data_IF_667865738050
#
_entry.id   IF_667865738050
#
_cell.length_a   1.000
_cell.length_b   1.000
_cell.length_c   1.000
_cell.angle_alpha   90.00
_cell.angle_beta   90.00
_cell.angle_gamma   90.00
#
_symmetry.space_group_name_H-M   'P 1'
#
loop_
_entity.id
_entity.type
_entity.pdbx_description
1 polymer ?
#
# COMPACT_ATOMS: atom_id res chain seq x y z
N UNK A 1 -30.47 -72.26 46.06
CA UNK A 1 -30.88 -71.32 46.77
C UNK A 1 -31.00 -70.37 45.79
N UNK A 2 -31.87 -69.53 45.64
CA UNK A 2 -32.78 -67.93 45.86
C UNK A 2 -31.82 -66.71 45.90
N UNK A 3 -31.54 -65.88 45.06
CA UNK A 3 -32.31 -64.71 45.17
C UNK A 3 -32.44 -63.87 44.17
N UNK A 4 -33.71 -63.57 43.31
CA UNK A 4 -33.48 -61.90 42.60
C UNK A 4 -32.90 -61.10 43.48
N UNK A 5 -32.38 -59.82 42.71
CA UNK A 5 -32.38 -58.46 43.41
C UNK A 5 -32.47 -57.28 42.20
N UNK A 6 -33.42 -57.03 41.56
CA UNK A 6 -34.00 -55.98 40.30
C UNK A 6 -33.18 -54.60 40.70
N UNK A 7 -32.57 -54.20 39.69
CA UNK A 7 -32.25 -52.79 39.49
C UNK A 7 -32.54 -51.83 38.86
N UNK A 8 -33.30 -51.09 38.52
CA UNK A 8 -33.70 -50.28 37.63
C UNK A 8 -33.57 -49.11 36.71
N UNK A 9 -33.51 -49.23 35.89
CA UNK A 9 -32.87 -48.44 34.35
C UNK A 9 -33.27 -46.65 34.55
N UNK A 10 -32.67 -45.96 35.02
CA UNK A 10 -32.34 -44.89 34.72
C UNK A 10 -31.95 -44.45 33.58
N UNK A 11 -32.92 -43.70 32.53
CA UNK A 11 -32.33 -43.23 31.32
C UNK A 11 -31.79 -41.98 31.12
N UNK A 12 -30.46 -41.94 31.15
CA UNK A 12 -29.68 -40.27 30.70
C UNK A 12 -30.01 -40.04 29.56
N UNK A 13 -31.24 -39.06 29.58
CA UNK A 13 -30.81 -38.35 28.22
C UNK A 13 -29.69 -37.31 28.10
N UNK A 14 -29.20 -37.65 27.12
CA UNK A 14 -27.95 -37.02 26.37
C UNK A 14 -28.43 -35.96 25.57
N UNK A 15 -28.93 -34.71 26.23
CA UNK A 15 -29.07 -33.69 25.72
C UNK A 15 -28.42 -33.32 24.67
N UNK A 16 -28.50 -33.02 23.50
CA UNK A 16 -28.09 -32.29 22.71
C UNK A 16 -28.19 -31.14 22.62
N UNK A 17 -26.88 -30.20 23.09
CA UNK A 17 -27.21 -28.97 23.94
C UNK A 17 -26.20 -28.11 22.50
N UNK A 18 -27.22 -27.65 22.16
CA UNK A 18 -26.98 -26.88 20.41
C UNK A 18 -25.41 -26.26 20.27
N UNK A 19 -25.29 -26.61 19.13
CA UNK A 19 -24.14 -25.79 18.49
C UNK A 19 -24.81 -24.65 18.00
N UNK A 20 -25.10 -23.71 18.27
CA UNK A 20 -25.83 -22.29 18.22
C UNK A 20 -25.26 -21.14 18.81
N UNK A 21 -24.13 -21.52 19.03
CA UNK A 21 -23.41 -20.26 20.15
C UNK A 21 -21.93 -20.00 19.27
N UNK A 22 -21.36 -20.51 18.23
CA UNK A 22 -20.22 -20.17 17.40
C UNK A 22 -20.16 -19.11 16.54
N UNK A 23 -20.29 -18.73 15.82
CA UNK A 23 -20.44 -17.51 14.27
C UNK A 23 -20.67 -16.40 15.25
N UNK A 24 -21.56 -15.72 16.34
CA UNK A 24 -20.86 -14.02 16.77
C UNK A 24 -19.47 -14.17 17.53
N UNK A 25 -19.04 -14.80 18.17
CA UNK A 25 -17.85 -15.00 19.06
C UNK A 25 -16.29 -14.83 17.52
N UNK A 26 -16.36 -15.54 16.25
CA UNK A 26 -15.19 -15.32 15.98
C UNK A 26 -15.26 -14.13 15.32
N UNK A 27 -15.87 -13.21 14.70
CA UNK A 27 -16.31 -12.08 13.75
C UNK A 27 -15.68 -10.67 14.71
N UNK A 28 -15.99 -10.88 16.46
CA UNK A 28 -15.89 -9.58 17.55
C UNK A 28 -14.33 -10.29 17.59
N UNK A 29 -13.73 -11.32 17.65
CA UNK A 29 -12.51 -11.45 18.11
C UNK A 29 -11.59 -11.17 17.07
N UNK A 30 -11.77 -11.80 15.54
CA UNK A 30 -10.73 -11.23 14.51
C UNK A 30 -10.77 -9.66 14.08
N UNK A 31 -12.09 -8.52 14.68
CA UNK A 31 -12.12 -7.40 14.57
C UNK A 31 -11.52 -6.77 15.01
N UNK A 32 -11.01 -7.17 16.94
CA UNK A 32 -9.87 -6.90 17.56
C UNK A 32 -9.00 -7.23 17.01
N UNK A 33 -8.19 -8.22 16.48
CA UNK A 33 -6.87 -8.92 15.85
C UNK A 33 -6.42 -7.47 14.62
N UNK A 34 -7.28 -7.51 13.71
CA UNK A 34 -7.32 -6.47 12.74
C UNK A 34 -6.79 -4.81 13.63
N UNK A 35 -7.27 -4.82 14.49
CA UNK A 35 -7.86 -3.13 14.98
C UNK A 35 -6.23 -3.37 15.41
N UNK A 36 -5.89 -4.24 16.72
CA UNK A 36 -4.26 -4.57 16.64
C UNK A 36 -3.58 -4.22 15.90
N UNK A 37 -3.55 -4.91 14.55
CA UNK A 37 -2.57 -4.91 13.79
C UNK A 37 -2.32 -3.37 13.40
N UNK A 38 -4.02 -2.75 12.83
CA UNK A 38 -3.94 -1.64 12.81
C UNK A 38 -2.99 -0.28 13.54
N UNK A 39 -3.32 -0.55 14.87
CA UNK A 39 -2.92 0.36 15.97
C UNK A 39 -1.43 0.03 15.72
N UNK A 40 -0.76 -1.11 15.74
CA UNK A 40 0.86 -1.36 15.90
C UNK A 40 1.18 -0.19 14.50
N UNK A 41 0.76 -0.56 12.64
CA UNK A 41 1.16 0.78 11.91
C UNK A 41 1.23 2.04 12.19
N UNK A 42 -0.40 2.51 13.21
CA UNK A 42 -0.50 3.84 13.24
C UNK A 42 0.84 3.82 13.88
N UNK A 43 1.10 3.50 15.18
CA UNK A 43 1.85 3.78 15.96
C UNK A 43 3.69 3.91 15.26
N UNK A 44 3.95 3.07 13.85
CA UNK A 44 5.06 3.17 13.24
C UNK A 44 4.75 4.12 11.92
N UNK A 45 3.36 4.24 11.30
CA UNK A 45 3.39 5.36 10.60
C UNK A 45 3.26 6.69 10.68
N UNK A 46 2.16 6.67 11.68
CA UNK A 46 1.11 7.70 11.13
C UNK A 46 1.57 9.23 12.85
N UNK A 47 1.74 7.98 14.25
CA UNK A 47 1.85 8.72 15.32
C UNK A 47 3.04 9.86 15.87
N UNK A 48 3.63 10.05 14.81
CA UNK A 48 4.73 10.78 14.72
C UNK A 48 4.14 12.49 14.20
N UNK A 49 3.56 12.35 13.47
CA UNK A 49 2.74 13.87 12.82
C UNK A 49 0.77 13.88 13.94
N UNK A 50 0.25 12.58 13.92
CA UNK A 50 -1.09 12.89 14.71
C UNK A 50 -1.22 12.38 15.73
N UNK A 51 -0.32 12.11 16.27
CA UNK A 51 -0.15 11.88 18.00
C UNK A 51 -0.65 10.25 18.29
N UNK A 52 -0.29 10.21 19.74
CA UNK A 52 -1.04 8.30 19.81
C UNK A 52 -2.45 8.32 20.07
N UNK A 53 -3.25 9.50 20.82
CA UNK A 53 -4.78 9.59 20.42
C UNK A 53 -5.14 10.23 19.13
N UNK A 54 -4.46 10.83 18.70
CA UNK A 54 -4.53 11.00 17.33
C UNK A 54 -5.37 12.76 17.31
N UNK A 55 -5.41 13.43 18.14
CA UNK A 55 -5.48 15.13 18.84
C UNK A 55 -4.51 15.60 18.28
N UNK A 56 -4.63 16.83 17.67
CA UNK A 56 -3.75 17.88 17.14
C UNK A 56 -2.65 18.11 18.25
N UNK A 57 -1.30 18.25 18.04
CA UNK A 57 -0.46 19.01 18.49
C UNK A 57 0.49 17.75 19.69
N UNK A 58 -0.12 16.50 19.51
CA UNK A 58 0.50 15.20 19.81
C UNK A 58 1.42 15.04 19.43
N UNK A 59 1.63 14.98 18.08
CA UNK A 59 2.59 14.37 17.76
C UNK A 59 3.72 15.44 17.38
N UNK A 60 5.12 14.43 17.77
CA UNK A 60 6.54 14.85 17.88
C UNK A 60 7.14 16.00 16.89
N UNK A 61 6.35 15.59 15.45
CA UNK A 61 6.79 16.49 14.53
C UNK A 61 5.46 17.44 14.36
N UNK A 62 4.70 18.06 14.83
CA UNK A 62 3.61 18.68 14.35
C UNK A 62 4.13 19.88 14.73
N UNK A 63 5.16 20.64 15.38
CA UNK A 63 5.32 21.47 15.48
C UNK A 63 6.59 22.23 14.80
N UNK A 64 6.66 21.44 13.83
CA UNK A 64 7.69 21.89 12.88
C UNK A 64 6.99 21.48 11.49
N UNK A 65 5.65 21.58 11.13
CA UNK A 65 5.02 21.10 9.65
C UNK A 65 4.54 22.94 9.77
N UNK A 66 4.39 23.01 8.45
CA UNK A 66 3.58 24.22 7.92
C UNK A 66 2.29 23.28 7.24
N UNK A 67 1.39 24.89 7.73
CA UNK A 67 -0.04 24.61 6.98
C UNK A 67 -0.24 24.05 5.66
N UNK A 68 -1.23 23.09 5.37
CA UNK A 68 -2.34 22.63 6.41
C UNK A 68 -1.37 21.94 7.83
N UNK A 69 -1.35 21.96 8.68
CA UNK A 69 -1.38 21.21 9.73
C UNK A 69 -2.24 19.32 9.75
N UNK A 70 -1.17 18.71 10.38
CA UNK A 70 -2.30 16.71 9.86
C UNK A 70 -3.32 17.21 10.94
N UNK A 71 -4.97 16.72 10.26
CA UNK A 71 -6.06 16.95 11.14
C UNK A 71 -6.29 15.80 12.23
N UNK A 72 -6.90 16.54 13.34
CA UNK A 72 -7.48 15.94 14.56
C UNK A 72 -7.96 14.83 13.99
N UNK A 73 -7.56 13.47 14.23
CA UNK A 73 -8.44 12.25 13.74
C UNK A 73 -9.04 11.50 15.12
N UNK A 74 -8.94 12.55 16.41
CA UNK A 74 -10.22 11.89 17.60
C UNK A 74 -11.18 13.25 17.57
N UNK A 75 -11.55 13.59 16.55
CA UNK A 75 -12.86 15.13 16.38
C UNK A 75 -13.20 13.95 15.78
N UNK A 76 -15.01 13.68 17.16
CA UNK A 76 -15.76 13.09 16.76
C UNK A 76 -16.89 13.89 15.69
N UNK A 77 -17.06 14.76 16.07
CA UNK A 77 -18.18 15.91 14.72
C UNK A 77 -17.96 16.04 13.10
N UNK A 78 -15.94 15.98 13.19
CA UNK A 78 -15.35 16.56 11.95
C UNK A 78 -15.35 14.53 11.33
N UNK A 79 -14.81 14.00 11.97
CA UNK A 79 -14.36 12.65 11.87
C UNK A 79 -15.55 11.66 11.34
N UNK A 80 -16.48 11.63 11.87
CA UNK A 80 -17.79 11.27 11.87
C UNK A 80 -18.31 10.97 10.79
N UNK A 81 -18.32 12.18 10.00
CA UNK A 81 -18.74 12.69 8.56
C UNK A 81 -18.50 11.63 7.35
N UNK A 82 -17.00 11.53 7.75
CA UNK A 82 -15.99 10.68 6.32
C UNK A 82 -16.89 9.07 6.81
N UNK A 83 -16.54 8.35 5.04
CA UNK A 83 -17.14 7.11 4.81
C UNK A 83 -15.75 6.55 5.11
N UNK A 84 -15.69 5.44 5.37
CA UNK A 84 -14.30 4.40 6.13
C UNK A 84 -13.69 4.58 4.38
N UNK A 85 -14.20 4.48 3.16
CA UNK A 85 -13.61 4.98 2.10
C UNK A 85 -12.67 5.87 1.96
N UNK A 86 -13.35 6.97 2.42
CA UNK A 86 -13.28 8.26 2.61
C UNK A 86 -11.09 8.33 2.99
N UNK A 87 -11.64 7.82 4.25
CA UNK A 87 -10.45 7.79 5.17
C UNK A 87 -9.33 6.86 4.34
N UNK A 88 -9.36 5.57 3.79
CA UNK A 88 -9.14 4.52 3.12
C UNK A 88 -8.20 5.65 2.09
N UNK A 89 -9.15 6.04 1.26
CA UNK A 89 -8.62 6.78 0.25
C UNK A 89 -7.56 7.62 0.33
N UNK A 90 -7.14 8.56 1.39
CA UNK A 90 -6.94 10.05 1.88
C UNK A 90 -5.50 8.81 2.21
N UNK A 91 -5.09 7.46 2.96
CA UNK A 91 -4.31 6.68 3.22
C UNK A 91 -3.42 6.16 1.75
N UNK A 92 -4.22 6.02 0.79
CA UNK A 92 -3.45 5.38 -0.20
C UNK A 92 -3.89 5.89 -1.46
N UNK A 93 -4.03 7.49 -1.78
CA UNK A 93 -4.12 8.04 -2.90
C UNK A 93 -2.36 8.05 -2.88
N UNK A 94 -2.36 8.75 -4.68
CA UNK A 94 -1.01 8.81 -5.15
C UNK A 94 -0.82 10.53 -4.75
N UNK A 95 0.56 10.62 -4.67
CA UNK A 95 0.89 11.66 -4.43
C UNK A 95 0.82 12.59 -5.61
N UNK A 96 0.27 13.81 -5.52
CA UNK A 96 -0.34 15.05 -6.28
C UNK A 96 0.42 16.05 -6.10
N UNK A 97 1.68 16.57 -7.21
CA UNK A 97 2.45 17.91 -7.65
C UNK A 97 1.19 18.84 -7.15
N UNK A 98 1.62 19.58 -5.92
CA UNK A 98 0.61 21.05 -5.53
C UNK A 98 1.48 22.18 -6.56
N UNK A 99 1.84 22.14 -6.93
CA UNK A 99 3.03 23.70 -7.91
C UNK A 99 1.85 23.95 -9.16
N UNK A 100 2.41 24.93 -9.23
CA UNK A 100 1.00 25.89 -10.15
C UNK A 100 0.45 25.15 -11.86
N UNK A 101 1.40 24.64 -11.89
CA UNK A 101 1.42 23.78 -13.42
C UNK A 101 0.98 22.27 -13.09
N UNK A 102 1.19 21.71 -11.66
CA UNK A 102 0.92 20.37 -10.92
C UNK A 102 -0.45 19.67 -11.41
N UNK A 103 -0.77 19.12 -10.72
CA UNK A 103 -2.66 18.39 -10.69
C UNK A 103 -3.18 19.18 -10.26
N UNK A 104 -4.62 18.95 -11.09
CA UNK A 104 -5.21 19.30 -10.99
C UNK A 104 -6.10 19.12 -9.39
N UNK A 105 -6.38 20.01 -8.37
CA UNK A 105 -6.82 19.61 -6.68
C UNK A 105 -7.64 20.92 -7.02
N UNK A 106 -9.20 19.54 -6.64
CA UNK A 106 -10.61 20.41 -6.69
C UNK A 106 -10.11 20.44 -5.60
N UNK A 107 -11.49 20.52 -4.87
CA UNK A 107 -12.39 20.61 -3.43
C UNK A 107 -11.44 19.66 -2.56
N UNK A 108 -10.57 18.88 -2.76
CA UNK A 108 -9.57 17.61 -2.30
C UNK A 108 -9.03 18.41 -1.19
N UNK A 109 -9.53 18.36 -0.20
CA UNK A 109 -8.92 19.13 1.43
C UNK A 109 -8.28 18.33 1.85
N UNK A 110 -7.99 17.24 1.51
CA UNK A 110 -6.80 15.96 1.77
C UNK A 110 -5.70 15.89 1.20
N UNK A 111 -5.45 16.53 -0.17
CA UNK A 111 -4.38 16.96 -1.15
C UNK A 111 -3.10 17.74 -0.91
N UNK A 112 -2.40 17.20 0.64
CA UNK A 112 -1.52 17.62 0.86
C UNK A 112 -0.30 17.06 0.72
N UNK A 113 1.27 17.94 -0.08
CA UNK A 113 2.43 16.85 -0.38
C UNK A 113 2.49 16.42 1.13
N UNK A 114 2.71 16.83 2.26
CA UNK A 114 3.32 16.15 3.02
C UNK A 114 2.67 15.55 4.34
N UNK A 115 1.29 14.80 3.44
CA UNK A 115 0.77 13.85 3.93
C UNK A 115 1.13 12.03 2.64
N UNK A 116 2.09 11.48 3.68
CA UNK A 116 2.88 10.89 2.36
C UNK A 116 1.74 9.31 2.27
N UNK A 117 1.55 9.14 0.52
CA UNK A 117 1.19 7.49 0.86
C UNK A 117 1.60 7.12 0.94
N UNK A 118 0.79 5.56 1.40
CA UNK A 118 0.91 4.26 1.66
C UNK A 118 0.36 3.38 0.99
N UNK A 119 -0.17 3.45 -0.04
CA UNK A 119 -0.64 2.41 -1.25
C UNK A 119 0.62 2.21 -1.46
N UNK A 120 1.89 2.35 -1.74
CA UNK A 120 3.25 0.96 -2.28
C UNK A 120 3.96 0.79 -1.18
N UNK A 121 3.13 0.89 0.20
CA UNK A 121 3.65 0.40 1.16
C UNK A 121 2.79 -0.66 1.77
N UNK A 122 1.86 -0.28 2.35
CA UNK A 122 0.91 -1.47 2.83
C UNK A 122 0.15 -1.99 1.91
N UNK A 123 -0.11 -3.34 2.07
CA UNK A 123 -1.79 -4.06 1.52
C UNK A 123 -2.68 -3.79 1.93
N UNK A 124 -3.21 -3.38 0.95
CA UNK A 124 -5.21 -2.95 1.17
C UNK A 124 -5.83 -3.30 3.09
N UNK A 125 -5.27 -4.68 2.94
CA UNK A 125 -6.14 -5.29 4.24
C UNK A 125 -5.28 -4.40 5.19
N UNK A 126 -4.17 -4.40 5.41
CA UNK A 126 -3.41 -3.63 6.44
C UNK A 126 -4.01 -2.23 6.59
N UNK A 127 -4.07 -1.18 5.08
CA UNK A 127 -4.68 -0.07 4.99
C UNK A 127 -6.21 0.13 5.48
N UNK A 128 -6.46 -0.81 5.79
CA UNK A 128 -7.66 -1.04 6.41
C UNK A 128 -7.76 -1.49 7.64
N UNK A 129 -7.09 -2.16 8.31
CA UNK A 129 -6.80 -1.67 9.63
C UNK A 129 -6.17 -0.47 10.36
N UNK A 130 -5.51 0.16 9.61
CA UNK A 130 -5.60 1.41 10.25
C UNK A 130 -6.37 2.53 10.07
N UNK A 131 -7.37 2.22 9.33
CA UNK A 131 -8.82 2.96 9.36
C UNK A 131 -9.36 2.44 10.39
N UNK A 132 -9.56 1.09 10.76
CA UNK A 132 -10.28 0.87 11.50
C UNK A 132 -9.79 1.08 13.25
N UNK A 133 -8.67 1.57 13.68
CA UNK A 133 -7.80 2.27 14.63
C UNK A 133 -7.74 3.40 14.38
N UNK A 134 -8.30 4.21 13.08
CA UNK A 134 -8.24 5.65 13.17
C UNK A 134 -10.16 5.57 13.43
N UNK A 135 -11.04 5.18 13.00
CA UNK A 135 -12.41 5.06 13.59
C UNK A 135 -12.36 4.93 15.03
N UNK A 136 -11.62 4.30 16.03
CA UNK A 136 -11.53 3.79 17.07
C UNK A 136 -10.73 5.08 18.38
N UNK A 137 -10.75 6.06 17.64
CA UNK A 137 -9.98 7.53 18.10
C UNK A 137 -11.10 8.87 18.23
N UNK A 138 -11.68 8.16 17.31
CA UNK A 138 -12.88 9.34 17.63
C UNK A 138 -14.47 8.31 17.68
N UNK A 139 -14.28 7.32 18.36
CA UNK A 139 -15.68 6.43 19.34
C UNK A 139 -16.25 5.89 17.66
N UNK A 140 -15.99 5.87 16.17
CA UNK A 140 -16.70 4.60 15.44
C UNK A 140 -16.03 3.74 15.58
N UNK A 141 -16.50 2.44 14.82
CA UNK A 141 -16.31 1.14 14.21
C UNK A 141 -16.01 1.63 12.87
N UNK A 142 -14.97 0.46 12.49
CA UNK A 142 -15.01 0.00 10.99
C UNK A 142 -16.84 -0.72 10.54
N UNK A 143 -17.09 0.05 8.84
CA UNK A 143 -18.37 -0.71 9.20
C UNK A 143 -18.18 -1.09 7.69
N UNK A 144 -16.57 -0.64 6.77
CA UNK A 144 -16.34 -1.55 5.64
C UNK A 144 -16.10 -3.39 6.02
N UNK A 145 -17.02 -3.86 5.23
CA UNK A 145 -16.52 -5.63 5.25
C UNK A 145 -15.72 -5.95 4.66
N UNK A 146 -13.99 -5.68 5.58
CA UNK A 146 -12.67 -6.41 4.88
C UNK A 146 -12.62 -7.90 4.47
N UNK A 147 -13.49 -8.44 5.04
CA UNK A 147 -13.58 -9.95 5.05
C UNK A 147 -14.31 -10.09 3.42
N UNK A 148 -15.54 -9.69 3.80
CA UNK A 148 -16.53 -9.35 2.38
C UNK A 148 -15.65 -9.41 1.02
N UNK A 149 -14.91 -8.29 1.09
CA UNK A 149 -13.81 -7.91 0.19
C UNK A 149 -12.88 -8.84 -0.50
N UNK A 150 -11.89 -9.48 0.59
CA UNK A 150 -11.10 -10.66 0.68
C UNK A 150 -11.99 -11.74 -0.25
N UNK A 151 -13.15 -12.15 0.72
CA UNK A 151 -13.67 -13.35 -0.47
C UNK A 151 -14.14 -13.13 -1.67
N UNK A 152 -14.55 -11.51 -2.47
CA UNK A 152 -14.97 -11.13 -3.52
C UNK A 152 -13.70 -11.12 -4.53
N UNK A 153 -12.42 -11.00 -4.20
CA UNK A 153 -11.12 -11.39 -4.73
C UNK A 153 -11.06 -12.56 -4.74
N UNK A 154 -11.27 -13.44 -3.80
CA UNK A 154 -10.65 -14.68 -3.75
C UNK A 154 -11.35 -15.56 -5.35
N UNK A 155 -12.81 -15.34 -4.96
CA UNK A 155 -13.94 -15.43 -5.73
C UNK A 155 -13.68 -15.39 -7.22
N UNK A 156 -13.26 -13.63 -7.80
CA UNK A 156 -12.92 -13.40 -8.81
C UNK A 156 -12.04 -13.56 -9.54
N UNK A 157 -10.70 -14.20 -8.65
CA UNK A 157 -9.85 -14.93 -9.41
C UNK A 157 -9.62 -16.54 -9.71
N UNK A 158 -10.69 -16.86 -9.34
CA UNK A 158 -11.32 -18.51 -8.89
C UNK A 158 -12.39 -18.10 -10.55
N UNK A 159 -13.12 -17.58 -10.80
CA UNK A 159 -13.63 -17.02 -11.88
C UNK A 159 -13.11 -16.67 -13.21
N UNK A 160 -12.06 -15.54 -13.13
CA UNK A 160 -11.12 -15.50 -14.15
C UNK A 160 -10.13 -16.79 -14.49
N UNK A 161 -9.72 -17.91 -13.48
CA UNK A 161 -8.77 -18.96 -13.84
C UNK A 161 -9.37 -19.92 -14.37
N UNK A 162 -11.14 -19.91 -14.12
CA UNK A 162 -11.84 -21.35 -14.66
C UNK A 162 -12.26 -20.85 -16.64
N UNK A 163 -12.60 -19.06 -16.34
CA UNK A 163 -12.62 -18.67 -17.76
C UNK A 163 -10.96 -18.70 -18.35
N UNK A 164 -9.98 -18.70 -18.05
CA UNK A 164 -9.07 -18.91 -18.60
C UNK A 164 -8.45 -20.03 -19.07
N UNK A 165 -8.65 -21.16 -18.26
CA UNK A 165 -8.59 -22.59 -18.58
C UNK A 165 -9.61 -22.77 -19.48
N UNK A 166 -10.91 -22.32 -19.63
CA UNK A 166 -11.94 -23.27 -20.55
C UNK A 166 -11.34 -22.45 -21.77
N UNK A 167 -10.87 -20.77 -22.12
CA UNK A 167 -10.60 -20.39 -23.10
C UNK A 167 -9.20 -21.26 -23.52
N UNK A 168 -7.99 -21.57 -23.04
CA UNK A 168 -6.86 -22.24 -23.37
C UNK A 168 -7.80 -23.82 -24.11
N UNK A 169 -8.46 -24.18 -23.62
CA UNK A 169 -9.06 -25.70 -23.77
C UNK A 169 -9.96 -25.44 -25.39
N UNK A 170 -10.62 -24.42 -25.48
CA UNK A 170 -11.22 -24.06 -26.64
C UNK A 170 -9.89 -24.07 -27.86
N UNK A 171 -9.04 -23.03 -27.15
CA UNK A 171 -8.01 -22.71 -28.42
C UNK A 171 -7.14 -23.90 -28.92
N UNK A 172 -6.40 -24.89 -27.56
CA UNK A 172 -6.18 -26.18 -28.32
C UNK A 172 -6.65 -26.87 -29.00
N UNK A 173 -8.19 -27.00 -29.09
CA UNK A 173 -9.12 -27.54 -29.92
C UNK A 173 -9.74 -27.39 -31.44
N UNK A 174 -9.48 -25.72 -31.26
CA UNK A 174 -9.65 -25.12 -32.32
C UNK A 174 -8.29 -25.25 -33.17
N UNK A 175 -6.82 -25.16 -32.87
CA UNK A 175 -5.46 -25.33 -33.22
C UNK A 175 -5.48 -26.78 -33.66
N UNK A 176 -5.99 -27.77 -32.55
CA UNK A 176 -5.88 -29.06 -33.36
C UNK A 176 -6.88 -29.25 -34.74
N UNK A 177 -8.05 -28.98 -34.67
CA UNK A 177 -9.13 -29.04 -35.56
C UNK A 177 -8.53 -28.47 -36.80
N UNK A 178 -7.57 -26.92 -36.90
CA UNK A 178 -7.28 -26.44 -37.87
C UNK A 178 -6.05 -27.68 -38.36
N UNK A 179 -5.36 -28.01 -37.74
CA UNK A 179 -4.12 -28.75 -37.95
C UNK A 179 -4.78 -30.28 -39.23
N UNK A 180 -5.73 -30.91 -38.39
CA UNK A 180 -6.34 -32.22 -38.67
C UNK A 180 -6.98 -31.31 -39.82
N UNK A 181 -7.69 -30.44 -40.32
CA UNK A 181 -7.80 -30.03 -41.53
C UNK A 181 -6.96 -30.04 -42.72
N UNK A 182 -5.80 -29.12 -42.25
CA UNK A 182 -4.44 -28.49 -43.15
C UNK A 182 -3.88 -30.07 -44.06
N UNK A 183 -3.45 -30.69 -42.78
CA UNK A 183 -3.11 -32.23 -43.06
C UNK A 183 -3.98 -32.93 -43.98
N UNK A 184 -5.57 -32.96 -43.84
CA UNK A 184 -6.35 -33.45 -44.89
C UNK A 184 -6.09 -33.20 -46.84
N UNK A 185 -5.67 -31.53 -46.18
CA UNK A 185 -5.64 -30.84 -47.52
C UNK A 185 -4.14 -30.60 -48.31
N UNK A 186 -3.59 -31.31 -47.83
CA UNK A 186 -1.89 -31.42 -47.74
C UNK A 186 -1.46 -29.88 -48.22
N UNK A 187 -2.24 -28.58 -47.37
CA UNK A 187 -1.43 -27.64 -47.30
C UNK A 187 -1.06 -27.24 -45.93
N UNK A 188 -0.57 -25.87 -45.91
CA UNK A 188 0.10 -25.66 -44.50
C UNK A 188 -1.31 -24.94 -43.18
N UNK A 189 -1.19 -24.76 -42.24
CA UNK A 189 -2.19 -24.25 -41.74
C UNK A 189 -2.39 -22.62 -41.54
N UNK A 190 -3.70 -22.25 -42.11
CA UNK A 190 -3.59 -20.85 -42.27
C UNK A 190 -4.20 -20.12 -40.30
N UNK A 191 -2.64 -19.81 -40.00
CA UNK A 191 -3.10 -18.78 -38.50
C UNK A 191 -3.86 -18.54 -38.25
N UNK A 192 -4.97 -17.88 -39.54
CA UNK A 192 -5.99 -17.31 -38.97
C UNK A 192 -7.26 -18.17 -38.38
N UNK A 193 -7.08 -19.78 -39.20
CA UNK A 193 -8.17 -20.85 -38.79
C UNK A 193 -9.10 -20.37 -37.02
N UNK A 194 -8.44 -19.80 -36.42
CA UNK A 194 -8.44 -19.92 -34.67
C UNK A 194 -7.83 -18.77 -34.50
N UNK A 195 -7.33 -17.59 -34.95
CA UNK A 195 -7.00 -16.22 -34.24
C UNK A 195 -7.99 -15.59 -33.43
N UNK A 196 -9.59 -16.60 -33.20
CA UNK A 196 -10.21 -15.68 -32.09
C UNK A 196 -9.89 -16.30 -31.08
N UNK A 197 -9.70 -17.76 -30.84
CA UNK A 197 -9.90 -18.26 -29.58
C UNK A 197 -8.40 -18.00 -29.28
N UNK A 198 -7.66 -17.41 -29.68
CA UNK A 198 -5.62 -16.99 -29.29
C UNK A 198 -6.34 -15.49 -28.46
N UNK A 199 -7.11 -15.20 -29.25
CA UNK A 199 -7.62 -13.88 -29.00
C UNK A 199 -8.36 -13.62 -27.61
N UNK A 200 -9.40 -14.80 -27.39
CA UNK A 200 -10.15 -15.06 -26.19
C UNK A 200 -9.69 -15.58 -25.28
N UNK A 201 -8.46 -15.86 -25.31
CA UNK A 201 -7.26 -16.50 -24.55
C UNK A 201 -6.38 -15.27 -23.94
N UNK A 202 -5.55 -14.74 -24.90
CA UNK A 202 -5.58 -13.50 -24.08
C UNK A 202 -6.33 -12.79 -23.64
N UNK A 203 -7.23 -12.01 -23.78
CA UNK A 203 -8.29 -11.24 -23.18
C UNK A 203 -8.47 -12.20 -21.54
N UNK A 204 -8.91 -13.20 -21.28
CA UNK A 204 -8.94 -14.24 -20.70
C UNK A 204 -7.81 -14.10 -19.58
N UNK A 205 -6.54 -14.33 -20.16
CA UNK A 205 -5.05 -14.18 -19.48
C UNK A 205 -5.48 -12.91 -18.60
N UNK A 206 -5.47 -11.67 -19.93
CA UNK A 206 -5.65 -10.24 -18.82
C UNK A 206 -6.47 -9.77 -17.94
N UNK A 207 -7.75 -11.29 -17.75
CA UNK A 207 -8.91 -10.58 -17.04
C UNK A 207 -8.31 -11.37 -15.30
N UNK A 208 -7.76 -12.61 -15.55
CA UNK A 208 -6.94 -13.40 -14.32
C UNK A 208 -5.30 -12.54 -13.82
N UNK A 209 -4.88 -11.99 -14.70
CA UNK A 209 -3.39 -11.43 -14.10
C UNK A 209 -3.93 -10.21 -13.17
N UNK A 210 -4.84 -9.70 -14.19
CA UNK A 210 -5.63 -8.32 -12.84
C UNK A 210 -6.37 -8.92 -11.95
N UNK A 211 -7.19 -10.47 -11.58
CA UNK A 211 -7.31 -10.27 -10.61
C UNK A 211 -6.87 -11.23 -9.86
N UNK A 212 -5.24 -11.85 -10.10
CA UNK A 212 -4.12 -12.12 -9.70
C UNK A 212 -3.83 -11.01 -8.60
N UNK A 213 -3.13 -9.92 -9.50
CA UNK A 213 -2.98 -9.00 -8.78
C UNK A 213 -3.96 -8.14 -7.56
N UNK A 214 -5.04 -7.82 -7.97
CA UNK A 214 -5.85 -7.41 -7.17
C UNK A 214 -5.65 -7.92 -5.67
N UNK A 215 -5.87 -9.69 -5.89
CA UNK A 215 -5.83 -10.19 -4.36
C UNK A 215 -4.24 -9.92 -3.44
N UNK A 216 -3.51 -10.09 -4.70
CA UNK A 216 -2.12 -9.96 -4.20
C UNK A 216 -1.87 -8.58 -3.91
N UNK A 217 -2.05 -7.78 -3.87
CA UNK A 217 -2.17 -6.39 -3.35
C UNK A 217 -2.93 -6.20 -2.51
N UNK A 218 -4.29 -6.63 -2.11
CA UNK A 218 -5.00 -6.75 -0.78
C UNK A 218 -4.22 -7.64 0.35
N UNK A 219 -3.56 -8.75 0.10
CA UNK A 219 -2.92 -9.80 0.91
C UNK A 219 -1.58 -9.05 1.28
N UNK A 220 -0.68 -8.83 0.14
CA UNK A 220 0.76 -8.63 0.08
C UNK A 220 1.03 -7.05 0.25
N UNK A 221 2.04 -6.87 0.90
CA UNK A 221 2.93 -5.35 0.81
C UNK A 221 3.62 -5.37 -0.82
N UNK A 222 3.33 -4.35 -1.68
CA UNK A 222 3.57 -3.93 -2.70
C UNK A 222 5.23 -4.28 -2.73
N UNK A 223 6.11 -4.39 -3.68
CA UNK A 223 7.23 -3.68 -3.75
C UNK A 223 8.09 -4.73 -2.80
N UNK A 224 7.76 -5.87 -2.01
CA UNK A 224 8.30 -6.62 -1.51
C UNK A 224 9.72 -7.48 -1.78
N UNK A 225 10.62 -7.81 -2.05
CA UNK A 225 11.40 -8.61 -2.83
C UNK A 225 12.22 -8.24 -4.28
N UNK A 226 11.42 -6.42 -4.53
CA UNK A 226 11.91 -6.46 -5.83
C UNK A 226 13.11 -5.34 -5.83
N UNK A 227 13.54 -5.81 -6.49
CA UNK A 227 15.57 -5.59 -7.10
C UNK A 227 15.48 -4.07 -8.35
N UNK A 228 15.51 -3.23 -6.69
CA UNK A 228 15.75 -1.91 -8.08
C UNK A 228 16.86 -1.74 -8.64
N UNK A 229 17.01 -2.11 -9.90
CA UNK A 229 18.37 -1.54 -11.07
C UNK A 229 18.76 -0.34 -10.75
N UNK A 230 20.24 -0.21 -10.66
CA UNK A 230 21.02 1.01 -10.69
C UNK A 230 20.72 2.06 -11.67
N UNK A 231 20.13 2.54 -11.08
CA UNK A 231 20.04 3.77 -12.55
C UNK A 231 21.65 4.61 -13.38
N UNK A 232 21.53 4.71 -14.57
CA UNK A 232 22.85 6.00 -15.00
C UNK A 232 22.18 7.34 -14.58
N UNK A 233 23.13 8.14 -13.97
CA UNK A 233 23.09 9.67 -13.70
C UNK A 233 23.93 10.20 -14.15
N UNK A 234 24.78 9.78 -15.96
CA UNK A 234 25.82 10.44 -16.36
C UNK A 234 24.50 11.23 -17.28
N UNK A 235 24.68 12.55 -17.05
CA UNK A 235 23.83 13.08 -18.49
C UNK A 235 24.62 14.59 -18.78
N UNK A 236 24.75 15.26 -20.06
CA UNK A 236 25.16 16.20 -20.17
C UNK A 236 25.00 17.60 -18.72
N UNK A 237 25.62 18.06 -18.39
CA UNK A 237 25.40 19.44 -17.68
C UNK A 237 24.47 20.15 -17.74
N UNK A 238 24.29 20.85 -18.50
CA UNK A 238 22.85 21.87 -18.56
C UNK A 238 21.28 20.51 -18.16
N UNK A 239 21.26 19.43 -19.15
CA UNK A 239 20.09 18.60 -18.59
C UNK A 239 20.29 18.23 -16.91
N UNK A 240 21.38 17.60 -16.07
CA UNK A 240 21.73 18.04 -15.06
C UNK A 240 21.44 19.05 -14.09
N UNK A 241 21.57 20.19 -14.70
CA UNK A 241 21.09 21.44 -13.66
C UNK A 241 19.40 21.89 -13.99
N UNK A 242 18.51 21.42 -15.11
CA UNK A 242 17.59 20.86 -15.47
C UNK A 242 17.05 20.08 -14.22
N UNK A 243 17.35 19.14 -14.59
CA UNK A 243 16.63 17.81 -13.69
C UNK A 243 16.55 18.23 -12.14
N UNK A 244 18.04 18.89 -11.91
CA UNK A 244 18.06 19.03 -10.11
C UNK A 244 17.28 20.28 -9.61
N UNK A 245 16.53 21.05 -10.46
CA UNK A 245 15.60 21.74 -10.24
C UNK A 245 14.26 21.31 -9.97
N UNK A 246 13.66 20.64 -11.13
CA UNK A 246 12.60 19.47 -11.03
C UNK A 246 12.64 18.87 -9.56
N UNK A 247 14.08 17.84 -9.65
CA UNK A 247 14.26 17.91 -8.24
C UNK A 247 13.50 18.39 -6.91
N UNK A 248 13.97 19.48 -6.96
CA UNK A 248 14.18 20.48 -5.86
C UNK A 248 12.75 21.26 -5.56
N UNK A 249 12.09 21.07 -6.71
CA UNK A 249 10.61 21.08 -7.06
C UNK A 249 9.80 19.90 -6.37
N UNK A 250 9.96 18.85 -7.29
CA UNK A 250 9.12 17.62 -6.67
C UNK A 250 9.36 17.22 -4.65
N UNK A 251 10.84 17.81 -4.72
CA UNK A 251 10.89 17.61 -3.03
C UNK A 251 9.94 18.38 -2.20
N UNK A 252 9.28 19.10 -2.27
CA UNK A 252 7.93 20.24 -2.09
C UNK A 252 7.14 19.65 -2.36
N UNK A 253 6.54 20.24 -3.64
CA UNK A 253 5.07 20.38 -3.77
C UNK A 253 4.41 19.01 -4.12
N UNK A 254 5.38 17.54 -4.78
CA UNK A 254 4.84 16.31 -5.22
C UNK A 254 5.23 15.32 -3.78
N UNK A 255 6.33 15.11 -3.61
CA UNK A 255 6.22 13.98 -2.30
C UNK A 255 6.95 14.35 -1.28
N UNK A 256 6.52 16.40 -0.79
CA UNK A 256 6.59 16.93 0.89
C UNK A 256 7.52 16.10 1.39
N UNK A 257 8.58 15.86 0.90
CA UNK A 257 9.85 15.37 1.59
C UNK A 257 9.75 16.23 2.92
N UNK A 258 9.83 17.66 2.51
CA UNK A 258 9.71 18.43 3.95
C UNK A 258 8.96 18.46 4.97
N UNK A 259 8.00 17.41 4.79
CA UNK A 259 7.45 17.03 6.02
C UNK A 259 7.97 16.50 6.80
N UNK A 260 8.73 15.30 6.49
CA UNK A 260 9.39 14.52 7.14
C UNK A 260 10.76 14.76 7.54
N UNK A 261 11.66 15.22 6.44
CA UNK A 261 12.91 15.82 6.65
C UNK A 261 13.29 17.10 6.82
N UNK A 262 14.32 17.28 7.52
CA UNK A 262 14.98 18.77 7.42
C UNK A 262 15.88 18.90 6.13
N UNK A 263 16.04 20.43 6.11
CA UNK A 263 17.32 21.24 5.40
C UNK A 263 17.08 22.65 5.92
N UNK A 264 18.06 22.74 6.21
CA UNK A 264 18.52 23.61 7.32
C UNK A 264 17.57 23.93 8.37
N UNK A 265 17.13 24.93 8.90
CA UNK A 265 16.29 24.97 9.95
C UNK A 265 14.72 24.80 9.47
N UNK A 266 14.30 24.25 8.59
CA UNK A 266 13.28 24.00 7.83
C UNK A 266 13.15 22.56 7.52
N UNK A 267 11.80 22.50 7.64
CA UNK A 267 11.30 21.20 7.45
C UNK A 267 10.69 19.99 8.38
N UNK A 268 10.77 18.63 8.72
CA UNK A 268 9.91 18.15 9.80
C UNK A 268 11.32 17.32 10.60
N UNK A 269 10.97 16.26 11.35
CA UNK A 269 12.03 16.36 11.94
C UNK A 269 12.27 14.59 12.36
N UNK A 270 10.79 13.79 11.68
CA UNK A 270 10.56 12.49 11.50
C UNK A 270 11.63 11.68 11.19
N UNK A 271 12.33 12.55 9.79
CA UNK A 271 13.54 11.80 8.89
C UNK A 271 14.54 12.42 9.35
N UNK A 272 16.10 11.81 9.13
CA UNK A 272 17.62 12.60 9.25
C UNK A 272 17.10 14.11 8.35
N UNK A 273 18.24 14.81 8.97
CA UNK A 273 18.32 16.18 7.98
C UNK A 273 19.18 15.78 6.80
N UNK A 274 18.85 16.36 5.79
CA UNK A 274 19.52 16.03 4.45
C UNK A 274 20.32 17.02 3.67
N UNK A 275 20.90 17.98 4.65
CA UNK A 275 21.79 19.26 4.26
C UNK A 275 23.03 18.84 3.71
N UNK A 276 23.57 17.27 4.41
CA UNK A 276 24.40 16.75 3.96
C UNK A 276 24.72 15.35 2.96
N UNK A 277 23.40 15.38 2.21
CA UNK A 277 23.00 14.21 1.87
C UNK A 277 24.11 14.08 0.70
N UNK A 278 24.30 15.20 -0.08
CA UNK A 278 25.18 15.20 -1.33
C UNK A 278 26.45 14.61 -0.92
N UNK A 279 27.01 15.14 0.07
CA UNK A 279 28.44 14.51 0.90
C UNK A 279 28.36 12.87 1.37
N UNK A 280 27.27 12.66 2.19
CA UNK A 280 27.02 11.23 2.86
C UNK A 280 26.71 10.10 2.02
N UNK A 281 26.41 10.27 1.02
CA UNK A 281 24.91 9.26 0.34
C UNK A 281 25.15 9.40 -0.96
N UNK A 282 25.72 8.18 -1.70
CA UNK A 282 25.29 7.53 -3.02
C UNK A 282 24.32 8.12 -3.66
N UNK A 283 24.01 9.21 -5.09
CA UNK A 283 23.23 9.30 -5.53
C UNK A 283 22.26 8.06 -6.07
N UNK A 284 23.01 7.31 -6.94
CA UNK A 284 22.53 5.94 -7.28
C UNK A 284 21.89 5.40 -6.14
N UNK A 285 22.13 4.90 -4.82
CA UNK A 285 21.91 4.57 -3.72
C UNK A 285 20.70 5.01 -3.54
N UNK A 286 20.53 6.61 -3.14
CA UNK A 286 19.51 7.46 -3.17
C UNK A 286 18.44 7.39 -4.00
N UNK A 287 18.42 7.25 -5.46
CA UNK A 287 17.87 6.87 -6.18
C UNK A 287 16.89 5.58 -5.85
N UNK A 288 17.53 3.83 -5.61
CA UNK A 288 16.49 2.88 -5.20
C UNK A 288 15.90 3.41 -3.97
N UNK A 289 16.63 3.86 -3.44
CA UNK A 289 16.03 4.43 -1.89
C UNK A 289 14.32 4.83 -1.85
N UNK A 290 14.71 5.50 -2.63
CA UNK A 290 13.60 6.78 -3.26
C UNK A 290 12.16 5.97 -3.88
N UNK A 291 12.97 4.74 -5.19
CA UNK A 291 12.10 3.77 -5.21
C UNK A 291 11.14 2.85 -4.72
N UNK A 292 11.69 2.19 -3.73
CA UNK A 292 11.62 1.49 -2.85
C UNK A 292 12.21 1.25 -1.70
N UNK A 293 12.25 2.01 -0.76
CA UNK A 293 12.82 1.89 1.31
C UNK A 293 12.42 0.60 1.56
N UNK A 294 11.49 -0.18 0.96
CA UNK A 294 11.35 -1.39 1.79
C UNK A 294 12.24 -2.87 1.05
N UNK A 295 12.30 -2.46 0.18
CA UNK A 295 13.21 -3.50 -0.57
C UNK A 295 14.42 -3.52 0.22
N UNK A 296 15.23 -2.62 0.45
CA UNK A 296 16.38 -1.78 1.34
C UNK A 296 16.27 -2.04 2.80
N UNK A 297 15.84 -1.70 3.37
CA UNK A 297 15.36 -1.50 4.70
C UNK A 297 13.71 -2.27 4.95
N UNK A 298 13.41 -3.44 5.39
CA UNK A 298 12.12 -3.80 5.34
C UNK A 298 11.19 -2.89 6.36
N UNK A 299 12.21 -2.48 7.45
CA UNK A 299 11.37 -1.80 9.01
C UNK A 299 11.46 -0.44 8.90
N UNK A 300 12.48 0.19 7.72
CA UNK A 300 11.79 1.63 7.43
C UNK A 300 11.17 1.98 7.61
N UNK A 301 10.45 3.50 8.50
CA UNK A 301 9.62 4.40 8.53
C UNK A 301 9.60 4.76 7.06
N UNK A 302 10.59 5.13 6.64
CA UNK A 302 10.16 5.79 5.04
C UNK A 302 9.31 5.60 3.85
N UNK A 303 7.78 5.58 4.21
CA UNK A 303 7.03 5.18 3.01
C UNK A 303 7.48 5.15 1.62
N UNK A 304 7.26 3.66 0.57
CA UNK A 304 7.03 4.21 -0.62
C UNK A 304 6.41 4.84 -1.29
N UNK A 305 6.87 6.44 -1.71
CA UNK A 305 5.95 7.29 -2.45
C UNK A 305 5.48 7.04 -3.87
N UNK A 306 6.14 6.44 -4.73
CA UNK A 306 5.46 6.06 -6.07
C UNK A 306 6.46 6.65 -6.88
N UNK A 307 7.36 7.03 -6.78
CA UNK A 307 7.99 7.62 -7.30
C UNK A 307 8.61 7.36 -8.66
N UNK A 308 8.23 8.11 -9.69
CA UNK A 308 8.65 7.38 -11.65
C UNK A 308 10.01 7.50 -11.25
N UNK A 309 11.02 6.74 -12.64
CA UNK A 309 11.87 7.00 -12.79
C UNK A 309 12.87 7.97 -12.97
N UNK A 310 11.79 9.15 -13.52
CA UNK A 310 12.38 10.80 -13.89
C UNK A 310 12.33 11.44 -13.04
N UNK A 311 11.47 11.03 -11.73
CA UNK A 311 11.14 11.91 -10.49
C UNK A 311 12.32 11.33 -9.89
N UNK A 312 12.39 10.05 -8.98
CA UNK A 312 13.52 9.76 -8.80
C UNK A 312 14.87 9.94 -8.97
N UNK A 313 15.31 9.84 -10.48
CA UNK A 313 16.52 10.82 -11.12
C UNK A 313 16.50 11.75 -10.49
N UNK A 314 15.37 13.04 -10.87
CA UNK A 314 15.36 14.25 -10.58
C UNK A 314 15.78 14.87 -8.94
N UNK A 315 15.26 14.20 -8.30
CA UNK A 315 15.40 14.39 -6.74
C UNK A 315 16.67 13.89 -6.41
N UNK A 316 17.21 12.76 -6.63
CA UNK A 316 18.57 12.10 -6.09
C UNK A 316 19.24 13.45 -6.56
N UNK A 317 18.92 13.55 -7.76
CA UNK A 317 20.32 14.79 -8.51
C UNK A 317 20.59 15.84 -7.17
N UNK A 318 19.22 16.30 -7.51
CA UNK A 318 18.82 17.12 -5.90
C UNK A 318 19.47 17.57 -4.90
N UNK A 319 19.22 16.19 -4.16
CA UNK A 319 20.05 15.85 -3.27
C UNK A 319 21.34 15.78 -3.29
N UNK A 320 22.02 15.19 -4.37
CA UNK A 320 23.56 15.61 -4.40
C UNK A 320 24.05 16.22 -4.16
N UNK A 321 23.28 17.40 -4.41
CA UNK A 321 23.91 19.26 -4.28
C UNK A 321 23.84 19.23 -2.71
N UNK A 322 23.39 19.09 -2.15
CA UNK A 322 22.97 19.37 -0.91
C UNK A 322 24.44 18.70 -0.42
N UNK A 323 25.36 20.21 -0.12
CA UNK A 323 26.46 19.59 0.72
C UNK A 323 26.88 21.21 1.61
N UNK A 324 26.32 21.26 2.79
CA UNK A 324 26.07 21.79 3.75
C UNK A 324 27.81 21.26 4.73
N UNK A 325 28.37 22.71 5.19
CA UNK A 325 29.37 22.47 5.91
C UNK A 325 29.46 21.35 7.10
N UNK A 326 30.73 20.64 7.64
CA UNK A 326 30.98 20.62 8.80
C UNK A 326 30.22 20.74 9.57
N UNK A 327 29.03 20.46 11.05
CA UNK A 327 28.39 20.74 12.11
C UNK A 327 29.59 20.50 12.76
N UNK A 328 30.16 21.91 13.61
CA UNK A 328 30.92 22.06 14.60
C UNK A 328 30.90 21.02 15.65
N UNK A 329 29.43 20.93 15.88
CA UNK A 329 28.97 19.95 17.20
C UNK A 329 28.64 18.42 16.79
N UNK A 330 28.60 17.26 16.95
CA UNK A 330 28.22 16.01 16.78
C UNK A 330 26.72 16.04 16.77
N UNK A 331 25.86 15.64 15.27
CA UNK A 331 24.44 15.82 15.27
C UNK A 331 24.08 14.95 16.79
N UNK A 332 23.31 15.58 17.64
CA UNK A 332 22.15 14.72 18.57
C UNK A 332 22.08 13.59 18.12
N UNK A 333 22.05 12.24 18.55
CA UNK A 333 21.23 11.05 18.12
C UNK A 333 19.68 11.02 18.36
N UNK A 334 19.34 10.64 16.86
CA UNK A 334 18.18 10.46 17.37
C UNK A 334 17.66 9.72 18.56
N UNK A 335 16.51 10.31 19.16
CA UNK A 335 16.39 9.23 20.15
C UNK A 335 15.83 8.48 20.28
N UNK A 336 16.01 6.90 20.58
CA UNK A 336 16.02 5.65 20.69
C UNK A 336 15.09 5.66 21.82
N UNK A 337 14.24 6.34 21.60
CA UNK A 337 12.48 5.92 21.88
C UNK A 337 11.06 5.82 21.51
#
# INVERSE_FOLDING_TARGET
MRAWRRIRVFGAVVGVVGLSGLIGAGCSMMQSEQAAKGKKLYAHYCMHCHGETGKQNEGFNWSSMSDPKPKDLSNKSEMGTFKDEDIFNTISRDMKDTSPNGDKIGDDEFAVPTMPTFKYTLSEEEIWGIVGYVRSLHGKKLEFNVEGRKKELQEAKQSAEQKYQEAERLEQEAEKKANDEAEKKGVEVDDNAYAKEVQAMGQAKKELDQATAALANFTTRPGKGVNIARPDLNMKPDVAAKMTEIGKQLYVTKYGCNGCHKIGEDGGKVGPALDRAGYRLNPTWVYRWLRNPQAMKPDTRMPSLGLNDADAKAVALYLKTLRAPKPDKPLGKVSEE
#
